data_IF_429244019921
#
_entry.id   IF_429244019921
#
_cell.length_a   1.000
_cell.length_b   1.000
_cell.length_c   1.000
_cell.angle_alpha   90.00
_cell.angle_beta   90.00
_cell.angle_gamma   90.00
#
_symmetry.space_group_name_H-M   'P 1'
#
loop_
_entity.id
_entity.type
_entity.pdbx_description
1 polymer ?
#
# COMPACT_ATOMS: atom_id res chain seq x y z
N UNK A 1 4.70 -58.19 6.15
CA UNK A 1 3.80 -57.71 5.42
C UNK A 1 2.38 -57.79 5.79
N UNK A 2 2.20 -56.57 6.45
CA UNK A 2 -0.06 -56.42 7.03
C UNK A 2 -0.52 -56.51 5.68
N UNK A 3 -1.29 -57.52 5.55
CA UNK A 3 -2.76 -57.89 4.96
C UNK A 3 -3.82 -57.19 5.26
N UNK A 4 -3.71 -55.84 4.90
CA UNK A 4 -4.90 -55.40 5.17
C UNK A 4 -6.33 -55.80 4.59
N UNK A 5 -7.08 -55.70 5.50
CA UNK A 5 -8.70 -56.19 4.42
C UNK A 5 -9.02 -55.27 3.35
N UNK A 6 -10.03 -55.58 2.65
CA UNK A 6 -9.82 -54.74 1.61
C UNK A 6 -10.80 -53.64 1.90
N UNK A 7 -11.30 -54.05 2.36
CA UNK A 7 -12.71 -52.97 3.48
C UNK A 7 -12.17 -51.27 4.08
N UNK A 8 -10.91 -51.93 4.54
CA UNK A 8 -10.05 -51.18 5.49
C UNK A 8 -9.36 -49.98 4.52
N UNK A 9 -8.50 -50.51 3.52
CA UNK A 9 -8.22 -50.19 2.46
C UNK A 9 -9.11 -49.28 1.75
N UNK A 10 -10.29 -49.51 1.43
CA UNK A 10 -11.29 -48.44 0.91
C UNK A 10 -11.63 -47.62 1.50
N UNK A 11 -11.75 -47.69 3.19
CA UNK A 11 -12.24 -46.13 3.94
C UNK A 11 -10.70 -45.99 4.08
N UNK A 12 -9.80 -46.25 4.50
CA UNK A 12 -8.44 -45.15 4.15
C UNK A 12 -8.44 -44.45 2.72
N UNK A 13 -8.34 -44.87 1.55
CA UNK A 13 -8.36 -44.08 0.44
C UNK A 13 -9.25 -43.15 0.81
N UNK A 14 -11.10 -43.27 0.92
CA UNK A 14 -12.49 -42.15 1.12
C UNK A 14 -11.17 -41.25 2.11
N UNK A 15 -10.97 -41.81 3.40
CA UNK A 15 -10.54 -40.48 4.45
C UNK A 15 -9.68 -40.27 3.73
N UNK A 16 -8.06 -40.53 3.08
CA UNK A 16 -7.00 -39.48 2.48
C UNK A 16 -7.90 -38.50 1.17
N UNK A 17 -8.82 -38.99 0.15
CA UNK A 17 -9.28 -38.50 -0.50
C UNK A 17 -10.38 -37.27 -0.01
N UNK A 18 -10.65 -37.18 1.40
CA UNK A 18 -11.01 -36.19 2.19
C UNK A 18 -10.18 -35.18 2.55
N UNK A 19 -9.18 -35.93 3.09
CA UNK A 19 -8.15 -35.07 3.82
C UNK A 19 -7.54 -34.14 2.87
N UNK A 20 -6.82 -34.84 1.51
CA UNK A 20 -6.68 -34.47 -0.09
C UNK A 20 -8.09 -32.85 -0.23
N UNK A 21 -8.91 -33.23 -0.17
CA UNK A 21 -9.43 -32.09 -0.65
C UNK A 21 -9.37 -31.13 0.63
N UNK A 22 -9.21 -31.49 1.92
CA UNK A 22 -9.18 -29.84 2.68
C UNK A 22 -7.56 -29.63 2.49
N UNK A 23 -7.00 -30.19 1.71
CA UNK A 23 -4.72 -30.07 1.89
C UNK A 23 -5.36 -28.88 0.96
N UNK A 24 -4.59 -27.63 1.32
CA UNK A 24 -4.26 -26.63 0.30
C UNK A 24 -3.68 -27.25 -0.74
N UNK A 25 -4.44 -26.96 -2.21
CA UNK A 25 -3.65 -27.47 -3.56
C UNK A 25 -1.81 -26.68 -2.97
N UNK A 26 -0.73 -27.31 -3.33
CA UNK A 26 0.36 -27.11 -3.57
C UNK A 26 0.38 -25.56 -3.95
N UNK A 27 0.97 -24.83 -2.86
CA UNK A 27 0.74 -23.13 -3.66
C UNK A 27 2.37 -23.19 -4.16
N UNK A 28 1.85 -22.91 -5.58
CA UNK A 28 3.13 -22.30 -6.58
C UNK A 28 3.79 -21.07 -6.05
N UNK A 29 5.06 -21.31 -5.48
CA UNK A 29 5.84 -20.30 -5.16
C UNK A 29 6.28 -19.40 -6.22
N UNK A 30 6.58 -18.17 -5.35
CA UNK A 30 5.95 -16.93 -6.50
C UNK A 30 7.93 -16.90 -7.41
N UNK A 31 7.71 -16.91 -8.42
CA UNK A 31 9.26 -16.55 -9.10
C UNK A 31 9.18 -15.37 -9.50
N UNK A 32 10.09 -14.29 -8.13
CA UNK A 32 10.62 -13.32 -7.95
C UNK A 32 11.52 -12.94 -9.17
N UNK A 33 11.96 -13.66 -10.12
CA UNK A 33 12.60 -13.40 -11.63
C UNK A 33 11.67 -12.74 -12.48
N UNK A 34 10.46 -13.41 -12.52
CA UNK A 34 9.48 -12.57 -13.62
C UNK A 34 8.29 -11.83 -13.14
N UNK A 35 7.90 -12.20 -11.62
CA UNK A 35 6.82 -11.45 -11.00
C UNK A 35 7.56 -10.08 -9.74
N UNK A 36 7.20 -9.04 -10.04
CA UNK A 36 7.67 -8.02 -9.06
C UNK A 36 6.71 -7.84 -8.18
N UNK A 37 5.73 -8.24 -8.15
CA UNK A 37 4.57 -8.40 -6.74
C UNK A 37 3.86 -9.59 -6.56
N UNK A 38 3.35 -9.40 -5.29
CA UNK A 38 2.55 -10.45 -4.68
C UNK A 38 1.62 -9.74 -3.59
N UNK A 39 0.51 -10.59 -3.50
CA UNK A 39 -0.39 -10.30 -2.75
C UNK A 39 -0.36 -11.52 -1.34
N UNK A 40 -0.27 -11.55 -0.10
CA UNK A 40 -0.65 -12.32 0.53
C UNK A 40 -1.74 -12.78 1.00
N UNK A 41 -2.39 -14.11 1.09
CA UNK A 41 -3.29 -14.73 1.06
C UNK A 41 -3.30 -15.96 1.98
N UNK A 42 -4.63 -16.09 2.44
CA UNK A 42 -4.90 -16.99 3.89
C UNK A 42 -5.96 -18.11 2.73
N UNK A 43 -5.28 -19.26 3.47
CA UNK A 43 -6.01 -20.29 2.95
C UNK A 43 -6.00 -21.40 4.75
N UNK A 44 -6.97 -21.88 4.90
CA UNK A 44 -7.84 -22.36 6.15
C UNK A 44 -6.49 -21.98 7.12
N UNK A 45 -5.27 -23.07 6.88
CA UNK A 45 -4.45 -23.12 7.99
C UNK A 45 -3.20 -22.47 8.03
N UNK A 46 -3.23 -21.57 6.72
CA UNK A 46 -1.65 -21.24 6.70
C UNK A 46 -1.51 -20.00 5.42
N UNK A 47 -0.86 -19.30 5.33
CA UNK A 47 -0.74 -18.20 4.75
C UNK A 47 -0.05 -18.39 2.62
N UNK A 48 0.14 -17.90 2.12
CA UNK A 48 0.86 -17.96 1.10
C UNK A 48 0.85 -16.61 0.25
N UNK A 49 1.64 -16.73 -0.93
CA UNK A 49 2.42 -15.53 -1.61
C UNK A 49 1.71 -15.49 -2.98
N UNK A 50 0.56 -14.61 -3.32
CA UNK A 50 0.16 -14.93 -4.87
C UNK A 50 0.85 -14.19 -5.97
N UNK A 51 1.48 -14.47 -6.87
CA UNK A 51 1.92 -13.77 -7.89
C UNK A 51 1.01 -12.73 -8.51
N UNK A 52 1.30 -11.20 -8.75
CA UNK A 52 0.38 -10.42 -9.18
C UNK A 52 0.73 -9.81 -10.51
N UNK A 53 0.42 -9.63 -11.21
CA UNK A 53 0.40 -8.88 -12.70
C UNK A 53 0.26 -7.66 -12.22
N UNK A 54 1.22 -6.67 -12.51
CA UNK A 54 0.63 -5.26 -12.43
C UNK A 54 0.91 -4.57 -13.56
N UNK A 55 -0.56 -4.40 -13.77
CA UNK A 55 -0.77 -3.10 -14.78
C UNK A 55 -1.00 -1.32 -14.59
N UNK A 56 -0.38 -1.44 -13.42
CA UNK A 56 -0.27 0.41 -13.40
C UNK A 56 1.21 0.66 -13.73
N UNK A 57 0.76 1.51 -14.76
CA UNK A 57 2.53 1.92 -15.24
C UNK A 57 2.40 3.01 -15.14
N UNK A 58 2.12 4.05 -13.80
CA UNK A 58 2.69 5.04 -13.06
C UNK A 58 3.84 5.37 -12.72
N UNK A 59 4.37 6.22 -13.44
CA UNK A 59 5.58 6.74 -13.06
C UNK A 59 6.11 8.26 -12.46
N UNK A 60 7.03 8.41 -11.76
CA UNK A 60 7.53 9.18 -10.50
C UNK A 60 7.34 9.95 -11.17
N UNK A 61 7.28 10.28 -12.48
CA UNK A 61 7.20 11.86 -13.16
C UNK A 61 5.78 12.27 -13.53
N UNK A 62 4.67 11.29 -13.23
CA UNK A 62 3.41 11.87 -13.16
C UNK A 62 2.95 12.25 -11.94
N UNK A 63 3.71 11.88 -11.07
CA UNK A 63 2.78 12.35 -9.76
C UNK A 63 3.24 13.67 -9.68
N UNK A 64 2.22 14.53 -9.68
CA UNK A 64 2.40 16.02 -9.41
C UNK A 64 2.29 16.37 -8.09
N UNK A 65 3.25 17.55 -8.06
CA UNK A 65 2.76 18.26 -6.68
C UNK A 65 3.21 17.39 -5.23
N UNK A 66 4.08 16.35 -5.47
CA UNK A 66 4.96 15.42 -4.38
C UNK A 66 6.04 15.75 -4.57
N UNK A 67 7.10 16.79 -4.98
CA UNK A 67 8.19 16.48 -5.65
C UNK A 67 9.53 16.30 -4.48
N UNK A 68 9.00 16.56 -2.93
CA UNK A 68 9.62 16.70 -1.64
C UNK A 68 9.64 15.38 -1.24
N UNK A 69 8.37 14.72 -0.98
CA UNK A 69 8.03 13.32 -1.37
C UNK A 69 8.32 12.68 -1.89
N UNK A 70 8.45 12.85 -3.19
CA UNK A 70 9.04 11.81 -4.38
C UNK A 70 11.01 11.85 -4.23
N UNK A 71 11.48 13.19 -4.03
CA UNK A 71 12.90 12.99 -3.43
C UNK A 71 13.24 11.99 -1.87
N UNK A 72 12.57 11.74 -0.85
CA UNK A 72 12.57 11.38 0.33
C UNK A 72 12.29 10.17 0.18
N UNK A 73 11.81 9.69 -0.56
CA UNK A 73 10.96 8.03 -1.08
C UNK A 73 12.26 7.54 -1.68
N UNK A 74 12.37 8.24 -2.44
CA UNK A 74 13.05 7.89 -3.97
C UNK A 74 14.88 7.93 -3.11
N UNK A 75 15.31 8.31 -2.76
CA UNK A 75 16.48 8.20 -1.80
C UNK A 75 16.62 7.29 -0.73
N UNK A 76 15.61 7.18 0.28
CA UNK A 76 15.29 6.01 0.92
C UNK A 76 15.32 4.21 0.25
N UNK A 77 14.32 4.31 -0.80
CA UNK A 77 14.59 3.16 -1.66
C UNK A 77 15.63 2.85 -2.01
N UNK A 78 16.66 3.95 -2.78
CA UNK A 78 17.44 3.65 -3.19
C UNK A 78 18.84 3.02 -2.14
N UNK A 79 18.92 4.00 -0.93
CA UNK A 79 19.70 2.94 0.09
C UNK A 79 19.11 1.83 0.45
N UNK A 80 18.20 1.31 0.89
CA UNK A 80 17.69 -0.29 0.70
C UNK A 80 17.99 -0.61 -0.48
N UNK A 81 17.84 -0.86 -1.26
CA UNK A 81 18.64 -1.46 -2.49
C UNK A 81 20.10 -1.41 -2.73
N UNK A 82 21.31 -0.65 -2.41
CA UNK A 82 22.45 -1.02 -2.48
C UNK A 82 22.59 -1.43 -0.66
N UNK A 83 21.98 -1.73 0.16
CA UNK A 83 22.34 -2.51 1.23
C UNK A 83 22.44 -1.49 2.49
N UNK A 84 22.16 -0.25 2.17
CA UNK A 84 22.73 1.16 3.21
C UNK A 84 21.56 1.16 3.96
N UNK A 85 21.10 1.45 5.48
CA UNK A 85 20.65 1.37 6.22
C UNK A 85 19.57 2.53 5.83
N UNK A 86 18.35 1.87 5.97
CA UNK A 86 16.75 2.53 4.83
C UNK A 86 15.96 2.52 5.93
N UNK A 87 14.92 3.35 5.94
CA UNK A 87 13.83 3.31 7.24
C UNK A 87 13.02 3.05 7.05
N UNK A 88 12.01 1.87 7.32
CA UNK A 88 10.41 2.16 7.32
C UNK A 88 9.58 3.44 7.15
N UNK A 89 8.34 3.59 6.45
CA UNK A 89 7.87 4.49 5.88
C UNK A 89 6.37 5.03 6.18
N UNK A 90 5.70 5.29 6.64
CA UNK A 90 3.95 6.19 6.98
C UNK A 90 4.31 7.17 5.90
N UNK A 91 3.28 7.11 5.25
CA UNK A 91 2.92 8.09 3.97
C UNK A 91 1.16 8.07 4.76
N UNK A 92 1.21 9.58 4.66
CA UNK A 92 0.03 9.80 5.13
C UNK A 92 -0.56 11.23 4.68
N UNK A 93 -2.15 11.34 4.90
CA UNK A 93 -2.40 12.34 4.81
C UNK A 93 -3.96 12.22 3.43
N UNK A 94 -4.34 13.16 2.39
CA UNK A 94 -5.35 13.64 1.71
C UNK A 94 -5.90 12.10 1.62
N UNK A 95 -6.76 11.19 1.26
CA UNK A 95 -7.67 10.56 0.06
C UNK A 95 -7.47 10.92 -1.09
N UNK A 96 -6.41 10.33 -2.64
CA UNK A 96 -6.21 10.07 -3.39
C UNK A 96 -5.29 11.26 -3.79
N UNK A 97 -4.52 11.42 -2.89
CA UNK A 97 -3.03 12.58 -2.66
C UNK A 97 -2.20 11.73 -3.78
N UNK A 98 -1.93 10.22 -3.78
CA UNK A 98 -0.49 10.05 -4.88
C UNK A 98 -0.15 8.55 -3.57
N UNK A 99 -0.73 8.88 -2.38
CA UNK A 99 0.23 7.95 -1.40
C UNK A 99 0.48 6.56 -2.24
N UNK A 100 -0.46 5.36 -2.23
CA UNK A 100 -0.35 4.17 -2.84
C UNK A 100 0.36 3.97 -4.61
N UNK A 101 0.19 5.19 -5.28
CA UNK A 101 0.59 5.65 -6.35
C UNK A 101 1.94 5.76 -6.53
N UNK A 102 2.60 6.43 -5.30
CA UNK A 102 4.12 6.19 -4.81
C UNK A 102 4.67 5.39 -4.40
N UNK A 103 4.52 4.54 -4.22
CA UNK A 103 4.68 2.90 -4.10
C UNK A 103 5.12 2.36 -5.58
N UNK A 104 4.16 2.36 -5.82
CA UNK A 104 3.90 1.30 -7.23
C UNK A 104 4.64 2.29 -8.26
N UNK A 105 5.26 3.51 -8.53
CA UNK A 105 5.87 4.07 -9.27
C UNK A 105 7.37 3.60 -8.66
N UNK A 106 7.54 3.87 -7.54
CA UNK A 106 9.10 3.30 -7.23
C UNK A 106 8.48 1.73 -7.49
N UNK A 107 7.94 1.33 -7.15
CA UNK A 107 8.18 -0.54 -8.25
C UNK A 107 8.58 -0.36 -9.47
N UNK A 108 7.76 0.28 -10.26
CA UNK A 108 8.02 0.20 -11.38
C UNK A 108 9.29 1.13 -11.76
N UNK A 109 10.19 1.96 -11.28
CA UNK A 109 11.37 2.32 -11.68
C UNK A 109 12.30 1.79 -11.21
N UNK A 110 11.69 0.78 -9.83
CA UNK A 110 13.30 0.24 -9.28
C UNK A 110 13.29 -1.13 -9.30
N UNK A 111 12.25 -2.14 -10.34
CA UNK A 111 11.91 -3.36 -10.49
C UNK A 111 13.18 -4.19 -11.13
N UNK A 112 13.66 -3.59 -11.86
CA UNK A 112 14.40 -4.31 -12.95
C UNK A 112 15.88 -3.89 -11.83
N UNK A 113 15.84 -3.32 -10.77
CA UNK A 113 17.61 -3.04 -10.14
C UNK A 113 16.71 -4.30 -8.55
N UNK A 114 16.02 -4.67 -8.74
CA UNK A 114 15.59 -5.66 -7.68
C UNK A 114 14.99 -5.41 -6.49
N UNK A 115 13.96 -4.47 -6.83
CA UNK A 115 12.75 -3.88 -5.82
C UNK A 115 11.76 -4.94 -6.35
N UNK A 116 11.01 -5.42 -5.48
CA UNK A 116 9.98 -6.08 -4.88
C UNK A 116 8.99 -5.68 -3.98
N UNK A 117 6.89 -5.97 -4.05
CA UNK A 117 6.45 -5.41 -3.25
C UNK A 117 5.31 -6.73 -3.25
N UNK A 118 5.14 -6.91 -2.00
CA UNK A 118 4.45 -7.40 -1.24
C UNK A 118 3.45 -6.79 -0.40
N UNK A 119 2.16 -7.14 -1.21
CA UNK A 119 0.74 -5.90 -0.71
C UNK A 119 0.10 -7.35 0.39
N UNK A 120 0.01 -6.75 1.99
CA UNK A 120 -0.79 -7.16 2.89
C UNK A 120 -2.53 -6.25 3.19
N UNK A 121 -3.03 -7.00 3.64
CA UNK A 121 -4.38 -6.63 4.03
C UNK A 121 -4.45 -6.32 5.74
N UNK A 122 -4.79 -5.48 6.58
CA UNK A 122 -4.59 -5.26 8.13
C UNK A 122 -4.28 -6.91 8.80
N UNK A 123 -5.34 -7.15 8.69
CA UNK A 123 -6.09 -8.41 9.45
C UNK A 123 -4.86 -9.59 9.16
N UNK A 124 -4.07 -9.05 8.04
CA UNK A 124 -3.21 -10.32 7.53
C UNK A 124 -1.53 -9.68 8.75
N UNK A 125 -1.60 -8.64 8.87
CA UNK A 125 -0.63 -8.45 10.15
C UNK A 125 0.19 -8.86 11.26
N UNK A 126 -0.92 -9.93 11.74
CA UNK A 126 -0.82 -11.20 12.46
C UNK A 126 0.21 -12.36 11.96
N UNK A 127 0.68 -12.72 10.55
CA UNK A 127 0.79 -13.30 10.18
C UNK A 127 2.51 -13.26 9.67
N UNK A 128 3.18 -11.53 10.11
CA UNK A 128 4.41 -10.96 9.45
C UNK A 128 5.58 -11.76 9.70
N UNK A 129 5.61 -12.60 10.67
CA UNK A 129 6.65 -14.04 10.81
C UNK A 129 6.88 -14.65 9.66
N UNK A 130 5.47 -15.19 8.98
CA UNK A 130 5.47 -16.19 8.39
C UNK A 130 6.15 -15.50 6.93
N UNK A 131 5.50 -14.37 6.56
CA UNK A 131 5.58 -13.41 5.44
C UNK A 131 7.70 -13.47 5.26
N UNK A 132 8.00 -12.58 6.30
CA UNK A 132 9.24 -12.59 6.44
C UNK A 132 9.98 -13.73 6.08
N UNK A 133 9.81 -14.93 6.52
CA UNK A 133 10.27 -16.34 6.41
C UNK A 133 10.30 -16.54 4.82
N UNK A 134 9.25 -16.33 4.13
CA UNK A 134 8.67 -16.65 2.79
C UNK A 134 9.81 -15.71 1.86
N UNK A 135 10.72 -14.56 2.30
CA UNK A 135 11.19 -14.06 1.68
C UNK A 135 12.95 -13.91 2.06
N UNK A 136 13.38 -14.37 3.09
CA UNK A 136 14.36 -13.76 4.19
C UNK A 136 15.24 -13.92 2.90
N UNK A 137 15.07 -15.64 2.18
CA UNK A 137 16.25 -15.42 1.53
C UNK A 137 16.49 -15.58 0.03
N UNK A 138 15.53 -15.09 -0.25
CA UNK A 138 15.30 -13.90 -1.70
C UNK A 138 16.84 -12.99 -2.25
N UNK A 139 16.83 -13.37 -3.21
CA UNK A 139 18.33 -11.78 -3.27
C UNK A 139 17.68 -11.18 -3.93
N UNK A 140 16.52 -10.80 -3.51
CA UNK A 140 16.11 -9.73 -3.64
C UNK A 140 15.31 -8.39 -2.69
N UNK A 141 14.93 -6.87 -2.79
CA UNK A 141 14.41 -6.13 -1.93
C UNK A 141 13.36 -6.29 -2.10
N UNK A 142 12.68 -6.26 -0.60
CA UNK A 142 10.84 -6.45 -0.48
C UNK A 142 10.33 -4.75 0.18
N UNK A 143 9.53 -4.14 -0.38
CA UNK A 143 8.73 -3.49 0.51
C UNK A 143 7.24 -4.29 0.97
N UNK A 144 7.29 -4.27 2.00
CA UNK A 144 5.89 -4.62 2.64
C UNK A 144 4.93 -3.67 2.82
N UNK A 145 3.78 -3.62 1.34
CA UNK A 145 2.47 -2.48 1.69
C UNK A 145 1.46 -3.02 2.26
N UNK A 146 1.48 -1.63 3.55
CA UNK A 146 0.12 -1.99 3.68
C UNK A 146 -0.86 -0.96 3.45
N UNK A 147 -1.96 -1.48 2.84
CA UNK A 147 -2.37 0.35 2.14
C UNK A 147 -3.33 0.39 2.45
N UNK A 148 -4.18 1.84 3.27
CA UNK A 148 -4.97 2.46 3.86
C UNK A 148 -5.11 1.64 5.39
N UNK A 149 -3.98 1.82 5.86
CA UNK A 149 -4.32 1.23 7.18
C UNK A 149 -4.98 2.33 8.30
N UNK A 150 -5.50 1.33 8.97
CA UNK A 150 -6.20 2.13 9.99
C UNK A 150 -6.91 1.49 11.38
N UNK A 151 -6.47 1.76 12.97
CA UNK A 151 -6.81 0.98 13.47
C UNK A 151 -7.77 1.02 14.71
N UNK A 152 -8.11 0.62 15.44
CA UNK A 152 -8.87 0.66 16.47
C UNK A 152 -8.80 0.04 17.79
N UNK A 153 -9.09 0.97 19.10
CA UNK A 153 -8.07 0.70 19.83
C UNK A 153 -8.00 -0.85 20.32
N UNK A 154 -6.98 -1.71 20.77
CA UNK A 154 -7.04 -3.02 21.13
C UNK A 154 -6.80 -4.01 19.84
N UNK A 155 -6.66 -3.57 18.58
CA UNK A 155 -6.61 -4.63 17.99
C UNK A 155 -5.40 -5.00 18.12
N UNK A 156 -5.32 -6.74 17.52
CA UNK A 156 -4.25 -7.27 17.74
C UNK A 156 -3.15 -7.40 16.64
N UNK A 157 -3.65 -6.98 15.21
CA UNK A 157 -2.74 -6.19 14.06
C UNK A 157 -1.76 -5.09 14.18
N UNK A 158 -2.24 -4.06 15.36
CA UNK A 158 -1.98 -3.07 16.08
C UNK A 158 -0.54 -3.48 16.72
N UNK A 159 -0.55 -4.52 17.70
CA UNK A 159 0.65 -5.05 18.64
C UNK A 159 1.52 -6.05 18.04
N UNK A 160 0.98 -6.49 16.95
CA UNK A 160 1.92 -6.95 15.78
C UNK A 160 2.67 -6.16 15.03
N UNK A 161 2.23 -5.04 14.40
CA UNK A 161 2.85 -3.88 13.65
C UNK A 161 4.19 -3.00 14.38
N UNK A 162 3.58 -3.14 15.76
CA UNK A 162 4.69 -2.33 16.84
C UNK A 162 5.83 -3.11 16.81
N UNK A 163 5.32 -4.41 17.60
CA UNK A 163 6.84 -5.04 18.01
C UNK A 163 7.06 -5.22 16.63
N UNK A 164 7.11 -5.87 15.53
CA UNK A 164 7.74 -5.64 13.93
C UNK A 164 8.82 -4.39 13.94
N UNK A 165 8.19 -3.14 14.61
CA UNK A 165 8.64 -2.21 13.96
C UNK A 165 9.79 -1.88 15.69
N UNK A 166 9.27 -2.06 16.55
CA UNK A 166 10.13 -2.50 17.65
C UNK A 166 11.60 -3.08 17.54
N UNK A 167 11.49 -3.59 16.70
CA UNK A 167 12.87 -5.00 16.86
C UNK A 167 12.96 -6.04 17.31
N UNK A 168 11.98 -6.22 18.43
CA UNK A 168 11.65 -7.66 18.56
C UNK A 168 12.33 -8.37 18.26
N UNK A 169 11.74 -9.79 18.97
CA UNK A 169 12.22 -11.53 18.54
C UNK A 169 12.12 -11.49 16.89
N UNK A 170 10.92 -11.14 16.38
CA UNK A 170 10.45 -11.29 14.74
C UNK A 170 10.54 -9.49 13.93
N UNK A 171 11.82 -8.91 14.15
CA UNK A 171 12.56 -8.06 13.64
C UNK A 171 12.46 -8.34 12.08
N UNK A 172 11.99 -7.12 11.27
CA UNK A 172 12.16 -7.71 9.74
C UNK A 172 13.54 -7.90 9.32
N UNK A 173 13.77 -9.13 8.46
CA UNK A 173 14.76 -9.41 7.84
C UNK A 173 15.16 -8.47 7.17
N UNK A 174 16.84 -8.24 7.04
CA UNK A 174 17.68 -6.83 6.22
C UNK A 174 17.59 -6.37 4.92
N UNK A 175 16.54 -7.66 4.25
CA UNK A 175 16.21 -7.10 2.82
C UNK A 175 14.15 -7.05 3.19
N UNK A 176 14.07 -6.41 3.91
CA UNK A 176 12.38 -6.02 3.94
C UNK A 176 12.06 -4.72 4.75
N UNK A 177 11.63 -3.93 4.27
CA UNK A 177 10.78 -2.63 4.56
C UNK A 177 9.68 -2.47 4.76
N UNK A 178 8.73 -2.15 5.81
CA UNK A 178 7.63 -1.94 5.70
C UNK A 178 7.08 -0.25 5.55
N UNK A 179 6.59 -0.35 4.43
CA UNK A 179 5.32 1.37 3.97
C UNK A 179 4.33 0.88 3.81
N UNK A 180 3.57 1.88 5.04
CA UNK A 180 2.38 1.75 5.20
C UNK A 180 1.45 3.27 4.47
N UNK A 181 0.40 3.20 4.36
CA UNK A 181 -0.61 4.34 3.96
C UNK A 181 -1.47 4.25 4.56
N UNK A 182 -2.01 5.91 5.08
CA UNK A 182 -3.19 6.16 5.58
C UNK A 182 -3.42 7.18 5.15
N UNK A 183 -4.90 7.70 5.75
CA UNK A 183 -5.57 8.47 5.41
C UNK A 183 -5.28 9.26 7.07
N UNK A 184 -5.08 8.95 7.91
CA UNK A 184 -5.00 9.33 9.35
C UNK A 184 -3.53 9.80 9.87
N UNK A 185 -2.78 10.86 10.12
CA UNK A 185 -1.19 10.99 10.65
C UNK A 185 -1.15 9.44 12.05
N UNK A 186 -1.54 9.72 13.29
CA UNK A 186 -1.52 8.69 13.93
C UNK A 186 -1.66 7.08 13.81
N UNK A 187 -2.65 6.60 12.69
CA UNK A 187 -3.33 5.42 12.51
C UNK A 187 -4.09 5.16 13.32
N UNK A 188 -4.16 6.15 14.54
CA UNK A 188 -5.43 5.53 15.32
C UNK A 188 -7.03 6.50 14.90
N UNK A 189 -7.88 6.14 15.85
CA UNK A 189 -8.53 7.57 15.46
C UNK A 189 -8.71 8.72 16.96
N UNK A 190 -8.65 9.90 16.23
CA UNK A 190 -8.48 10.81 17.07
C UNK A 190 -9.83 11.41 17.61
N UNK A 191 -10.11 11.47 18.66
CA UNK A 191 -11.40 11.83 19.65
C UNK A 191 -11.11 13.16 20.01
N UNK A 192 -12.15 13.79 20.08
CA UNK A 192 -12.70 15.22 20.52
C UNK A 192 -12.26 15.28 22.07
N UNK A 193 -12.36 14.11 23.02
CA UNK A 193 -12.42 13.42 24.05
C UNK A 193 -10.71 13.06 24.39
N UNK A 194 -10.22 13.51 23.58
CA UNK A 194 -8.49 13.03 24.06
C UNK A 194 -8.12 14.03 24.29
N UNK A 195 -8.16 15.47 23.83
CA UNK A 195 -7.75 16.70 23.92
C UNK A 195 -8.37 17.68 25.29
N UNK A 196 -9.51 16.74 25.82
CA UNK A 196 -10.06 16.80 27.11
C UNK A 196 -8.71 16.71 28.34
N UNK A 197 -8.73 15.50 28.08
CA UNK A 197 -7.77 14.84 29.36
C UNK A 197 -6.95 14.65 29.71
N UNK A 198 -5.49 15.87 29.03
CA UNK A 198 -4.56 16.54 29.56
C UNK A 198 -4.47 17.17 30.51
N UNK A 199 -4.00 16.43 32.08
CA UNK A 199 -3.57 17.54 33.15
C UNK A 199 -2.16 17.50 33.61
N UNK A 200 -2.14 19.38 33.65
CA UNK A 200 -1.58 20.01 33.76
C UNK A 200 -0.82 19.34 34.86
N UNK A 201 0.68 18.77 34.98
CA UNK A 201 1.58 18.36 35.73
C UNK A 201 2.50 19.64 35.62
N UNK A 202 3.03 20.11 36.79
CA UNK A 202 4.22 21.01 37.03
C UNK A 202 4.27 22.06 35.41
N UNK A 203 3.28 22.69 35.18
CA UNK A 203 3.74 23.39 33.95
C UNK A 203 3.49 22.92 32.62
N UNK A 204 3.37 21.30 32.11
CA UNK A 204 3.86 20.51 31.60
C UNK A 204 2.02 19.94 31.29
N UNK A 205 1.77 19.90 29.57
CA UNK A 205 0.75 19.12 29.41
C UNK A 205 1.04 17.57 29.55
N UNK A 206 0.80 16.77 30.42
CA UNK A 206 0.74 15.40 29.85
C UNK A 206 -0.60 14.99 29.08
N UNK A 207 0.26 14.42 28.14
CA UNK A 207 -0.83 13.70 27.14
C UNK A 207 -1.61 12.70 28.02
N UNK A 208 -2.66 12.35 27.56
CA UNK A 208 -3.90 11.41 27.87
C UNK A 208 -2.37 9.64 27.83
N UNK A 209 -2.61 8.42 28.96
CA UNK A 209 -2.13 7.79 28.31
C UNK A 209 -2.51 7.11 26.55
N UNK A 210 -3.61 7.27 26.35
CA UNK A 210 -4.71 7.01 25.32
C UNK A 210 -3.67 7.53 23.87
N UNK A 211 -3.57 9.22 24.20
CA UNK A 211 -2.86 9.85 23.12
C UNK A 211 -0.95 9.36 23.16
N UNK A 212 -0.91 8.52 23.89
CA UNK A 212 0.53 8.10 24.21
C UNK A 212 0.66 7.00 23.26
N UNK A 213 -0.84 6.03 23.16
CA UNK A 213 -0.49 5.03 22.91
C UNK A 213 -0.59 5.54 21.19
N UNK A 214 -1.23 5.87 20.85
CA UNK A 214 -1.71 6.83 19.45
C UNK A 214 -0.33 7.14 18.90
N UNK A 215 0.45 7.85 19.22
CA UNK A 215 1.52 8.36 18.93
C UNK A 215 2.48 7.50 18.74
N UNK A 216 2.80 6.73 19.67
CA UNK A 216 3.95 5.48 20.06
C UNK A 216 4.11 4.15 18.33
N UNK A 217 2.83 4.49 17.60
CA UNK A 217 3.46 3.09 16.49
C UNK A 217 3.39 4.49 15.53
N UNK A 218 3.19 5.26 15.48
CA UNK A 218 3.35 6.12 13.81
C UNK A 218 5.30 6.46 14.12
N UNK A 219 5.50 7.19 15.64
CA UNK A 219 6.59 7.02 15.90
C UNK A 219 8.17 6.35 15.61
N UNK A 220 7.48 5.06 15.60
CA UNK A 220 8.64 3.86 15.08
C UNK A 220 8.68 4.00 13.70
N UNK A 221 7.66 4.85 12.90
CA UNK A 221 8.29 4.87 11.42
C UNK A 221 9.75 6.04 11.03
N UNK A 222 10.68 5.37 10.74
CA UNK A 222 11.83 6.23 10.73
C UNK A 222 11.66 7.76 9.86
N UNK A 223 10.35 7.24 8.72
CA UNK A 223 10.17 8.23 7.70
C UNK A 223 8.54 8.56 7.79
N UNK A 224 8.14 9.97 7.99
CA UNK A 224 6.78 10.35 7.91
C UNK A 224 6.46 11.27 6.58
N UNK A 225 5.94 10.70 5.86
CA UNK A 225 5.81 11.52 4.75
C UNK A 225 4.67 12.02 4.49
N UNK A 226 4.29 13.13 4.17
CA UNK A 226 2.85 14.01 4.37
C UNK A 226 1.93 14.16 3.07
N UNK A 227 1.24 13.71 2.51
CA UNK A 227 0.57 13.75 1.30
C UNK A 227 -0.71 15.04 1.78
N UNK A 228 -0.61 16.10 0.83
CA UNK A 228 -2.11 16.94 1.37
C UNK A 228 -2.60 17.40 -0.49
N UNK A 229 -3.50 17.74 0.08
CA UNK A 229 -4.87 18.31 -1.15
C UNK A 229 -4.31 18.82 -2.15
N UNK A 230 -4.33 19.26 -3.30
CA UNK A 230 -3.86 19.70 -4.69
C UNK A 230 -4.79 20.98 -4.51
N UNK A 231 -3.74 21.96 -4.44
CA UNK A 231 -4.13 23.39 -5.07
C UNK A 231 -5.16 23.50 -5.93
N UNK A 232 -5.95 24.52 -6.53
CA UNK A 232 -6.52 24.53 -8.31
C UNK A 232 -5.72 24.47 -8.91
N UNK A 233 -4.82 25.37 -8.91
CA UNK A 233 -3.94 25.17 -10.22
C UNK A 233 -3.30 23.55 -10.25
N UNK A 234 -2.75 22.76 -9.23
CA UNK A 234 -2.19 21.62 -9.38
C UNK A 234 -2.64 20.82 -10.03
N UNK A 235 -4.58 20.43 -9.11
CA UNK A 235 -5.12 19.82 -10.17
C UNK A 235 -5.66 20.10 -10.90
N UNK A 236 -5.60 21.53 -11.77
CA UNK A 236 -5.29 21.48 -13.22
C UNK A 236 -4.07 20.57 -14.28
N UNK A 237 -3.58 21.07 -13.29
CA UNK A 237 -1.83 20.87 -14.00
C UNK A 237 -1.93 18.81 -14.10
N UNK A 238 -2.77 18.22 -13.16
CA UNK A 238 -2.90 16.65 -12.96
C UNK A 238 -3.78 16.48 -14.08
N UNK A 239 -5.27 17.19 -14.12
CA UNK A 239 -6.28 16.97 -14.86
C UNK A 239 -5.38 16.82 -16.27
N UNK A 240 -4.92 17.91 -16.74
CA UNK A 240 -4.15 18.02 -18.11
C UNK A 240 -3.50 16.77 -18.60
N UNK A 241 -2.63 16.39 -17.18
CA UNK A 241 -1.55 15.61 -17.60
C UNK A 241 -2.56 13.92 -17.88
N UNK A 242 -3.61 13.71 -17.39
CA UNK A 242 -4.35 12.84 -16.89
C UNK A 242 -5.49 13.06 -18.71
N UNK A 243 -6.12 13.70 -19.05
CA UNK A 243 -6.21 13.94 -20.53
C UNK A 243 -5.32 13.73 -21.41
N UNK A 244 -4.33 13.80 -21.27
CA UNK A 244 -3.21 14.15 -22.65
C UNK A 244 -2.53 12.25 -22.88
N UNK A 245 -2.99 12.09 -21.51
CA UNK A 245 -2.25 10.37 -21.26
C UNK A 245 -3.16 9.85 -21.78
N UNK A 246 -4.79 10.06 -21.04
CA UNK A 246 -5.90 9.14 -21.82
C UNK A 246 -5.53 9.33 -23.44
N UNK A 247 -5.48 10.44 -23.74
CA UNK A 247 -5.49 10.99 -25.44
C UNK A 247 -4.24 9.48 -26.23
N UNK A 248 -3.12 9.70 -25.30
CA UNK A 248 -2.38 9.40 -26.08
C UNK A 248 -2.54 7.76 -26.18
N UNK A 249 -2.80 7.31 -25.07
CA UNK A 249 -3.27 5.40 -25.35
C UNK A 249 -4.17 4.98 -26.10
N UNK A 250 -5.02 6.50 -26.59
CA UNK A 250 -6.22 6.10 -27.75
C UNK A 250 -5.85 6.62 -28.96
N UNK A 251 -4.78 7.18 -29.30
CA UNK A 251 -3.32 7.83 -30.43
C UNK A 251 -4.90 8.95 -31.30
N UNK A 252 -5.21 9.63 -29.68
CA UNK A 252 -6.16 11.04 -30.34
C UNK A 252 -5.47 12.04 -29.95
N UNK A 253 -4.93 12.94 -30.27
CA UNK A 253 -5.28 14.58 -29.76
C UNK A 253 -6.61 15.38 -29.43
N UNK A 254 -6.35 15.58 -28.37
CA UNK A 254 -7.61 16.73 -27.44
C UNK A 254 -7.14 17.93 -27.08
N UNK A 255 -7.58 18.84 -27.50
CA UNK A 255 -6.92 20.19 -27.12
C UNK A 255 -7.16 20.42 -25.73
N UNK A 256 -6.51 21.17 -24.80
CA UNK A 256 -6.53 21.68 -23.69
C UNK A 256 -7.04 22.72 -23.67
N UNK A 257 -8.37 22.78 -23.57
CA UNK A 257 -9.02 24.48 -23.70
C UNK A 257 -9.57 24.99 -21.97
N UNK A 258 -9.83 25.94 -22.47
CA UNK A 258 -10.41 26.66 -20.83
C UNK A 258 -11.67 26.05 -20.15
N UNK A 259 -12.15 25.59 -21.36
CA UNK A 259 -13.42 24.79 -21.51
C UNK A 259 -13.38 23.63 -20.43
N UNK A 260 -12.13 23.41 -20.34
CA UNK A 260 -11.87 21.95 -19.64
C UNK A 260 -11.38 21.99 -18.45
N UNK A 261 -10.85 23.12 -18.29
CA UNK A 261 -10.24 23.72 -17.02
C UNK A 261 -12.03 24.10 -16.10
N UNK A 262 -12.38 24.64 -16.92
CA UNK A 262 -13.88 25.27 -15.80
C UNK A 262 -15.09 23.93 -15.69
N UNK A 263 -15.10 23.26 -16.34
CA UNK A 263 -15.75 21.55 -16.24
C UNK A 263 -15.10 20.83 -15.31
N UNK A 264 -13.60 20.98 -15.17
CA UNK A 264 -12.85 19.78 -14.26
C UNK A 264 -12.94 21.07 -12.73
N UNK A 265 -12.94 22.34 -12.92
CA UNK A 265 -13.52 23.35 -11.61
C UNK A 265 -14.38 22.41 -10.97
N UNK A 266 -15.62 22.60 -11.90
CA UNK A 266 -16.68 22.22 -11.48
C UNK A 266 -16.79 20.59 -10.64
N UNK A 267 -16.56 19.73 -11.57
CA UNK A 267 -16.64 18.47 -11.35
C UNK A 267 -15.66 18.40 -9.59
N UNK A 268 -14.52 18.90 -9.51
CA UNK A 268 -13.60 18.95 -8.45
C UNK A 268 -14.63 19.49 -7.08
N UNK A 269 -15.35 20.71 -7.68
CA UNK A 269 -16.46 21.47 -6.56
C UNK A 269 -17.68 20.24 -5.81
N UNK A 270 -18.31 19.43 -6.76
CA UNK A 270 -19.49 18.69 -6.87
C UNK A 270 -18.78 17.03 -6.27
N UNK A 271 -17.54 16.80 -6.06
CA UNK A 271 -16.82 15.85 -5.31
C UNK A 271 -16.39 16.62 -4.08
N UNK A 272 -16.32 17.47 -3.66
CA UNK A 272 -15.77 18.34 -2.66
C UNK A 272 -14.53 17.80 -2.31
N UNK A 273 -13.74 17.87 -3.73
CA UNK A 273 -12.00 17.22 -3.44
C UNK A 273 -11.37 17.10 -4.66
N UNK A 274 -9.94 18.36 -4.86
CA UNK A 274 -8.89 18.43 -5.35
C UNK A 274 -7.78 17.05 -4.98
N UNK A 275 -7.87 16.40 -6.14
CA UNK A 275 -6.61 15.37 -5.91
C UNK A 275 -6.69 14.77 -6.89
N UNK A 276 -5.20 13.86 -7.19
CA UNK A 276 -5.42 12.94 -8.16
C UNK A 276 -6.37 11.82 -8.71
N UNK A 277 -7.24 11.32 -7.77
CA UNK A 277 -8.18 10.76 -8.14
C UNK A 277 -9.52 11.34 -8.78
N UNK A 278 -9.58 12.80 -8.42
CA UNK A 278 -10.50 13.45 -8.85
C UNK A 278 -10.04 13.71 -10.29
N UNK A 279 -8.99 14.09 -10.41
CA UNK A 279 -8.39 14.49 -11.53
C UNK A 279 -8.77 13.36 -12.73
N UNK A 280 -8.20 12.41 -12.19
CA UNK A 280 -8.33 10.84 -13.07
C UNK A 280 -9.43 11.01 -13.43
N UNK A 281 -10.77 10.58 -12.89
CA UNK A 281 -11.96 10.34 -13.02
C UNK A 281 -12.66 11.59 -14.22
N UNK A 282 -12.52 12.78 -13.32
CA UNK A 282 -12.58 13.48 -15.05
C UNK A 282 -12.08 13.32 -15.92
N UNK A 283 -10.90 12.87 -16.45
CA UNK A 283 -10.03 13.34 -17.60
C UNK A 283 -10.87 11.98 -17.95
N UNK A 284 -11.43 10.65 -17.45
CA UNK A 284 -12.08 9.77 -18.29
C UNK A 284 -13.29 10.09 -18.65
N UNK A 285 -13.98 10.79 -18.06
CA UNK A 285 -15.20 11.47 -18.51
C UNK A 285 -15.45 12.09 -19.25
N UNK A 286 -13.97 13.31 -19.32
CA UNK A 286 -14.13 14.17 -20.79
C UNK A 286 -13.58 13.43 -22.02
N UNK A 287 -12.84 12.56 -22.13
CA UNK A 287 -12.02 12.24 -22.76
C UNK A 287 -13.49 11.09 -23.46
N UNK A 288 -13.74 10.27 -22.85
CA UNK A 288 -14.99 9.77 -23.40
C UNK A 288 -16.18 10.14 -24.13
N UNK A 289 -16.63 11.83 -23.65
CA UNK A 289 -17.73 12.72 -23.70
C UNK A 289 -17.13 12.92 -25.44
N UNK A 290 -15.29 13.42 -25.22
CA UNK A 290 -15.12 14.24 -26.65
C UNK A 290 -15.26 12.98 -27.76
N UNK A 291 -15.00 11.83 -27.37
CA UNK A 291 -14.82 10.92 -28.83
C UNK A 291 -16.11 10.31 -29.39
N UNK A 292 -17.37 10.50 -28.28
CA UNK A 292 -18.54 10.34 -28.41
C UNK A 292 -19.25 11.54 -29.25
N UNK A 293 -18.63 12.42 -29.45
CA UNK A 293 -18.85 13.35 -30.17
C UNK A 293 -18.30 13.64 -31.35
N UNK A 294 -17.60 12.77 -31.66
CA UNK A 294 -16.93 12.88 -32.95
C UNK A 294 -17.09 11.56 -33.76
N UNK A 295 -17.65 10.40 -33.28
CA UNK A 295 -17.72 9.00 -33.73
C UNK A 295 -19.32 9.03 -34.23
#
# INVERSE_FOLDING_TARGET
MFNLKPEVVAQLERVLGSVEMLLPKAVKQVDWSTCHAANWRRHSFSGYLEAVKITDTTTLDELLGVDEQKEVMTLNTRQFLTGLPANNALLWGARGSGKSSMVKALLNRYAPQGLRIIQIEKEDLIYLSEIFNAVEEQPYRFILLCDDLTFEVGELSYKMLKSALDGAVYSPPENVLIYVTSNRRHLLPEYESDHIGGKYVRGELQQSEAMEEKVSLSDRFGLWVAFYSFSQERYLEAVRLCVTREAKQRVVEIPLTTELDQEAIQWSHDKSKRCGRTAYQFSKNWVGRYLMQKA
#
